data_IF_912797748814
#
_entry.id   IF_912797748814
#
_cell.length_a   1.000
_cell.length_b   1.000
_cell.length_c   1.000
_cell.angle_alpha   90.00
_cell.angle_beta   90.00
_cell.angle_gamma   90.00
#
_symmetry.space_group_name_H-M   'P 1'
#
loop_
_entity.id
_entity.type
_entity.pdbx_description
1 polymer ?
#
# COMPACT_ATOMS: atom_id res chain seq x y z
N UNK A 1 73.74 -22.04 59.52
CA UNK A 1 73.85 -21.96 58.71
C UNK A 1 73.87 -21.51 56.83
N UNK A 2 75.03 -22.57 56.31
CA UNK A 2 74.76 -23.05 54.97
C UNK A 2 73.36 -23.47 54.64
N UNK A 3 72.45 -25.09 55.58
CA UNK A 3 71.17 -25.15 54.99
C UNK A 3 70.21 -24.06 54.77
N UNK A 4 69.99 -23.32 55.74
CA UNK A 4 68.76 -22.12 55.91
C UNK A 4 68.89 -21.76 54.26
N UNK A 5 69.90 -21.16 54.06
CA UNK A 5 70.46 -20.37 52.78
C UNK A 5 69.36 -21.46 51.42
N UNK A 6 70.49 -22.62 51.99
CA UNK A 6 69.81 -23.37 50.33
C UNK A 6 67.91 -23.27 50.60
N UNK A 7 67.57 -23.85 51.52
CA UNK A 7 65.96 -23.73 51.65
C UNK A 7 65.36 -22.40 51.59
N UNK A 8 66.02 -21.16 51.37
CA UNK A 8 65.54 -20.08 50.96
C UNK A 8 65.55 -19.57 49.85
N UNK A 9 66.71 -19.68 49.06
CA UNK A 9 66.50 -20.50 47.58
C UNK A 9 65.84 -20.97 46.97
N UNK A 10 65.63 -22.07 47.42
CA UNK A 10 64.73 -23.48 46.80
C UNK A 10 62.94 -22.96 47.42
N UNK A 11 63.08 -21.99 48.32
CA UNK A 11 61.45 -21.53 48.23
C UNK A 11 61.27 -20.13 47.44
N UNK A 12 62.26 -19.09 47.34
CA UNK A 12 62.26 -18.21 46.19
C UNK A 12 61.95 -18.43 44.91
N UNK A 13 62.94 -19.89 44.31
CA UNK A 13 62.31 -20.06 42.82
C UNK A 13 61.35 -20.97 42.95
N UNK A 14 60.66 -21.59 43.90
CA UNK A 14 59.23 -21.93 43.80
C UNK A 14 58.06 -20.95 43.24
N UNK A 15 58.42 -19.74 44.33
CA UNK A 15 57.33 -18.69 44.52
C UNK A 15 57.77 -17.73 43.12
N UNK A 16 58.98 -18.05 42.80
CA UNK A 16 59.25 -17.23 41.37
C UNK A 16 58.65 -17.93 40.11
N UNK A 17 59.03 -18.99 40.11
CA UNK A 17 57.99 -20.38 39.21
C UNK A 17 57.19 -19.99 39.23
N UNK A 18 56.15 -20.35 40.25
CA UNK A 18 54.54 -20.07 40.48
C UNK A 18 54.52 -19.16 39.84
N UNK A 19 54.59 -17.62 40.33
CA UNK A 19 54.43 -16.17 39.78
C UNK A 19 54.33 -16.37 38.23
N UNK A 20 55.46 -17.06 37.76
CA UNK A 20 55.80 -16.56 36.46
C UNK A 20 54.77 -17.83 35.76
N UNK A 21 54.45 -18.83 36.01
CA UNK A 21 53.10 -19.70 35.57
C UNK A 21 51.94 -18.65 35.61
N UNK A 22 51.50 -18.19 36.89
CA UNK A 22 50.24 -17.19 36.85
C UNK A 22 50.21 -16.09 36.20
N UNK A 23 51.16 -15.63 35.94
CA UNK A 23 51.14 -14.27 35.10
C UNK A 23 50.96 -15.08 33.43
N UNK A 24 51.80 -16.11 33.13
CA UNK A 24 51.52 -16.45 31.97
C UNK A 24 49.65 -17.12 31.54
N UNK A 25 49.10 -17.50 32.59
CA UNK A 25 47.69 -17.92 32.57
C UNK A 25 47.33 -16.63 32.31
N UNK A 26 47.32 -15.54 33.11
CA UNK A 26 46.81 -14.08 32.78
C UNK A 26 46.95 -13.88 31.69
N UNK A 27 48.14 -13.62 31.03
CA UNK A 27 48.40 -12.76 29.71
C UNK A 27 47.42 -13.90 29.16
N UNK A 28 47.31 -15.29 28.99
CA UNK A 28 46.69 -16.07 27.97
C UNK A 28 44.84 -15.30 28.07
N UNK A 29 44.02 -15.73 29.30
CA UNK A 29 42.96 -14.77 30.06
C UNK A 29 43.06 -13.60 29.00
N UNK A 30 43.98 -13.22 29.10
CA UNK A 30 43.77 -11.45 29.00
C UNK A 30 42.92 -11.32 26.89
N UNK A 31 44.41 -12.27 26.61
CA UNK A 31 44.19 -12.52 25.11
C UNK A 31 42.54 -13.07 24.74
N UNK A 32 42.35 -14.09 24.94
CA UNK A 32 40.99 -14.79 24.98
C UNK A 32 40.08 -13.57 25.10
N UNK A 33 39.97 -13.17 25.91
CA UNK A 33 39.01 -11.95 26.36
C UNK A 33 38.80 -10.70 25.53
N UNK A 34 40.30 -10.46 24.96
CA UNK A 34 40.26 -9.47 23.92
C UNK A 34 39.68 -9.58 22.41
N UNK A 35 39.62 -11.24 22.29
CA UNK A 35 39.69 -11.71 20.79
C UNK A 35 37.73 -12.42 21.15
N UNK A 36 37.27 -12.35 22.64
CA UNK A 36 36.03 -13.12 22.60
C UNK A 36 35.54 -11.53 22.33
N UNK A 37 35.88 -9.95 22.99
CA UNK A 37 35.16 -9.51 22.90
C UNK A 37 35.08 -8.13 21.34
N UNK A 38 36.64 -8.83 20.99
CA UNK A 38 36.34 -8.64 19.03
C UNK A 38 35.32 -9.23 18.00
N UNK A 39 35.43 -10.62 18.64
CA UNK A 39 34.47 -11.48 18.18
C UNK A 39 32.95 -11.35 17.74
N UNK A 40 32.97 -10.63 19.65
CA UNK A 40 31.25 -10.13 19.82
C UNK A 40 30.73 -8.30 18.96
N UNK A 41 31.40 -7.61 18.95
CA UNK A 41 31.76 -6.21 18.77
C UNK A 41 31.54 -6.80 17.13
N UNK A 42 32.29 -7.80 16.51
CA UNK A 42 32.06 -7.91 15.13
C UNK A 42 30.86 -8.18 14.49
N UNK A 43 29.99 -9.15 15.44
CA UNK A 43 28.56 -9.94 15.61
C UNK A 43 27.54 -8.99 15.83
N UNK A 44 28.05 -7.95 16.57
CA UNK A 44 27.11 -7.13 17.44
C UNK A 44 26.68 -5.79 15.98
N UNK A 45 27.64 -5.58 15.24
CA UNK A 45 27.76 -4.84 13.98
C UNK A 45 27.31 -5.78 13.10
N UNK A 46 27.30 -7.12 12.55
CA UNK A 46 26.24 -7.40 11.49
C UNK A 46 25.17 -7.71 12.25
N UNK A 47 24.60 -8.03 13.22
CA UNK A 47 23.20 -8.09 13.74
C UNK A 47 22.86 -6.38 13.17
N UNK A 48 23.29 -5.52 13.83
CA UNK A 48 22.64 -4.03 13.31
C UNK A 48 22.84 -3.92 11.76
N UNK A 49 23.34 -4.06 11.26
CA UNK A 49 23.30 -3.67 9.70
C UNK A 49 22.35 -4.48 8.99
N UNK A 50 21.78 -5.83 9.61
CA UNK A 50 20.77 -6.87 9.38
C UNK A 50 19.54 -6.50 9.45
N UNK A 51 19.52 -5.77 10.93
CA UNK A 51 18.18 -5.02 10.90
C UNK A 51 18.22 -4.14 10.28
N UNK A 52 19.09 -3.24 10.43
CA UNK A 52 18.70 -1.74 9.25
C UNK A 52 18.63 -2.40 7.45
N UNK A 53 18.96 -3.86 7.22
CA UNK A 53 18.49 -3.59 5.64
C UNK A 53 17.21 -4.71 6.09
N UNK A 54 16.77 -5.19 7.22
CA UNK A 54 15.68 -6.00 6.76
C UNK A 54 14.56 -4.85 7.22
N UNK A 55 14.68 -3.74 8.12
CA UNK A 55 13.95 -2.65 8.32
C UNK A 55 13.90 -1.73 7.23
N UNK A 56 14.81 -1.02 6.34
CA UNK A 56 14.72 -1.14 5.08
C UNK A 56 13.66 -1.66 3.51
N UNK A 57 14.16 -3.06 4.15
CA UNK A 57 13.12 -3.76 3.40
C UNK A 57 11.85 -3.84 3.32
N UNK A 58 11.11 -3.84 4.99
CA UNK A 58 9.74 -3.79 5.26
C UNK A 58 9.21 -2.62 4.89
N UNK A 59 9.80 -1.41 4.87
CA UNK A 59 9.92 0.12 4.40
C UNK A 59 9.84 -0.05 2.59
N UNK A 60 10.14 -0.50 2.01
CA UNK A 60 10.34 -0.71 0.88
C UNK A 60 9.43 -1.88 0.16
N UNK A 61 8.96 -3.25 1.26
CA UNK A 61 7.69 -3.91 0.53
C UNK A 61 6.37 -2.96 0.85
N UNK A 62 6.45 -2.21 1.95
CA UNK A 62 5.24 -1.51 2.40
C UNK A 62 4.77 -0.16 1.55
N UNK A 63 5.68 0.38 0.64
CA UNK A 63 5.53 1.27 -0.14
C UNK A 63 4.78 1.14 -1.33
N UNK A 64 5.71 -0.60 -1.74
CA UNK A 64 5.48 -1.32 -2.94
C UNK A 64 3.82 -1.45 -2.74
N UNK A 65 3.22 -2.20 -1.43
CA UNK A 65 2.33 -2.62 -1.42
C UNK A 65 0.95 -1.92 -1.49
N UNK A 66 1.51 -0.14 -0.83
CA UNK A 66 0.81 1.04 -1.15
C UNK A 66 0.48 1.02 -2.51
N UNK A 67 1.38 1.22 -3.02
CA UNK A 67 1.47 1.33 -4.54
C UNK A 67 0.70 0.40 -5.87
N UNK A 68 0.75 -0.36 -5.37
CA UNK A 68 -0.10 -1.77 -5.49
C UNK A 68 -1.26 -1.54 -5.85
N UNK A 69 -1.78 -1.11 -4.33
CA UNK A 69 -3.25 -0.92 -3.79
C UNK A 69 -3.96 0.58 -4.45
N UNK A 70 -2.78 1.01 -4.49
CA UNK A 70 -3.23 2.94 -5.31
C UNK A 70 -3.51 2.72 -6.97
N UNK A 71 -2.93 1.28 -7.51
CA UNK A 71 -2.61 1.05 -8.87
C UNK A 71 -4.43 0.32 -8.91
N UNK A 72 -4.63 -0.61 -8.52
CA UNK A 72 -5.40 -1.27 -8.54
C UNK A 72 -6.99 -0.66 -8.14
N UNK A 73 -6.72 0.20 -7.39
CA UNK A 73 -8.39 1.00 -6.81
C UNK A 73 -8.24 2.01 -8.09
N UNK A 74 -7.38 2.90 -8.27
CA UNK A 74 -7.66 3.49 -9.47
C UNK A 74 -7.80 2.71 -10.96
N UNK A 75 -7.62 1.26 -11.61
CA UNK A 75 -8.26 0.52 -12.35
C UNK A 75 -9.07 0.18 -12.31
N UNK A 76 -9.97 -0.33 -10.84
CA UNK A 76 -10.91 -0.16 -10.83
C UNK A 76 -11.99 0.59 -10.98
N UNK A 77 -11.64 2.35 -10.54
CA UNK A 77 -12.45 3.54 -10.70
C UNK A 77 -12.82 3.50 -11.79
N UNK A 78 -11.72 3.40 -12.89
CA UNK A 78 -11.57 3.62 -14.09
C UNK A 78 -12.41 2.96 -15.06
N UNK A 79 -12.56 1.11 -14.58
CA UNK A 79 -13.02 0.40 -14.97
C UNK A 79 -14.92 1.14 -15.39
N UNK A 80 -15.03 1.04 -14.25
CA UNK A 80 -16.29 1.17 -13.50
C UNK A 80 -16.88 2.72 -14.30
N UNK A 81 -16.10 3.97 -13.88
CA UNK A 81 -16.08 5.20 -15.21
C UNK A 81 -16.88 4.44 -16.66
N UNK A 82 -15.93 3.62 -17.17
CA UNK A 82 -16.03 3.65 -18.89
C UNK A 82 -17.58 2.54 -18.57
N UNK A 83 -17.60 1.84 -18.12
CA UNK A 83 -18.67 1.08 -18.18
C UNK A 83 -19.90 1.92 -18.20
N UNK A 84 -20.00 2.99 -16.90
CA UNK A 84 -21.25 3.67 -16.76
C UNK A 84 -21.28 4.75 -17.99
N UNK A 85 -20.04 5.07 -18.47
CA UNK A 85 -20.12 5.94 -19.97
C UNK A 85 -20.94 5.40 -21.28
N UNK A 86 -20.29 3.62 -21.24
CA UNK A 86 -20.82 3.15 -22.12
C UNK A 86 -22.62 2.69 -21.98
N UNK A 87 -23.01 2.77 -21.24
CA UNK A 87 -24.23 2.63 -20.66
C UNK A 87 -24.98 4.13 -20.63
N UNK A 88 -24.77 4.93 -20.15
CA UNK A 88 -25.16 6.52 -20.79
C UNK A 88 -25.38 6.70 -22.23
N UNK A 89 -24.04 6.38 -22.91
CA UNK A 89 -23.86 6.47 -24.44
C UNK A 89 -25.04 5.48 -25.02
N UNK A 90 -25.33 4.37 -24.70
CA UNK A 90 -26.42 3.53 -24.98
C UNK A 90 -27.72 4.24 -24.65
N UNK A 91 -27.92 4.08 -23.55
CA UNK A 91 -29.65 4.76 -23.16
C UNK A 91 -29.34 6.58 -24.12
N UNK A 92 -28.34 7.12 -24.54
CA UNK A 92 -28.97 8.42 -25.25
C UNK A 92 -28.97 7.71 -26.42
N UNK A 93 -28.58 7.01 -26.85
CA UNK A 93 -28.68 6.47 -28.61
C UNK A 93 -30.04 5.94 -28.47
N UNK A 94 -30.31 4.86 -27.68
CA UNK A 94 -31.66 4.44 -27.52
C UNK A 94 -32.55 5.52 -27.37
N UNK A 95 -32.46 6.35 -26.68
CA UNK A 95 -33.09 7.67 -26.92
C UNK A 95 -33.60 8.29 -27.94
N UNK A 96 -32.13 8.73 -28.82
CA UNK A 96 -32.68 9.27 -29.73
C UNK A 96 -33.13 8.43 -31.13
N UNK A 97 -32.65 7.19 -30.85
CA UNK A 97 -33.63 6.19 -31.76
C UNK A 97 -35.36 5.80 -31.80
N UNK A 98 -35.47 5.82 -30.40
CA UNK A 98 -37.20 5.92 -30.13
C UNK A 98 -37.49 7.20 -31.19
N UNK A 99 -39.24 6.35 -31.84
CA UNK A 99 -39.40 8.22 -32.47
C UNK A 99 -40.29 8.90 -31.84
N UNK A 100 -40.04 10.00 -31.97
CA UNK A 100 -40.30 11.22 -31.39
C UNK A 100 -41.83 11.20 -30.92
N UNK A 101 -42.53 11.49 -29.23
CA UNK A 101 -43.62 11.57 -29.14
C UNK A 101 -44.52 12.01 -29.95
N UNK A 102 -45.59 11.15 -30.17
CA UNK A 102 -46.74 12.29 -31.37
C UNK A 102 -46.94 13.84 -31.01
N UNK A 103 -47.08 14.04 -29.64
CA UNK A 103 -47.24 15.32 -28.61
C UNK A 103 -46.18 16.18 -29.30
N UNK A 104 -45.23 15.76 -29.18
CA UNK A 104 -44.21 16.80 -29.66
C UNK A 104 -43.76 17.10 -31.40
N UNK A 105 -44.22 16.13 -32.02
CA UNK A 105 -44.63 16.08 -33.25
C UNK A 105 -45.33 17.35 -33.41
N UNK A 106 -46.73 17.15 -33.20
CA UNK A 106 -47.86 18.14 -33.37
C UNK A 106 -47.71 19.37 -32.77
N UNK A 107 -47.00 19.69 -31.89
CA UNK A 107 -46.16 20.61 -31.56
C UNK A 107 -44.98 21.50 -32.35
N UNK A 108 -44.31 20.65 -33.09
CA UNK A 108 -43.24 21.00 -34.11
C UNK A 108 -44.16 21.52 -35.33
N UNK A 109 -45.40 21.18 -36.14
CA UNK A 109 -46.68 21.00 -36.80
C UNK A 109 -47.61 21.74 -36.65
N UNK A 110 -47.13 22.98 -35.20
CA UNK A 110 -48.22 24.33 -34.94
C UNK A 110 -48.83 24.93 -36.20
N UNK A 111 -49.69 25.03 -36.37
CA UNK A 111 -50.40 26.08 -37.17
C UNK A 111 -49.73 27.66 -36.75
N UNK A 112 -49.78 28.76 -37.73
CA UNK A 112 -49.81 29.63 -37.21
C UNK A 112 -51.17 30.31 -36.68
N UNK A 113 -50.91 30.86 -35.04
CA UNK A 113 -52.26 31.13 -34.57
C UNK A 113 -52.21 33.49 -34.19
N UNK A 114 -53.35 33.56 -34.37
CA UNK A 114 -53.22 34.85 -34.85
C UNK A 114 -53.55 35.74 -33.11
N UNK A 115 -54.06 34.80 -32.40
CA UNK A 115 -54.36 35.39 -30.96
C UNK A 115 -53.56 33.91 -29.62
N UNK A 116 -53.29 34.42 -28.76
CA UNK A 116 -52.92 33.42 -27.84
C UNK A 116 -54.57 32.37 -27.64
N UNK A 117 -55.65 33.15 -27.76
CA UNK A 117 -57.13 32.42 -27.14
C UNK A 117 -57.12 30.62 -28.09
N UNK A 118 -56.60 31.34 -28.87
CA UNK A 118 -56.53 30.28 -30.06
C UNK A 118 -55.68 29.28 -30.07
N UNK A 119 -54.36 29.17 -29.58
CA UNK A 119 -53.71 28.82 -29.27
C UNK A 119 -54.05 27.71 -27.98
N UNK A 120 -54.87 27.95 -27.09
CA UNK A 120 -54.72 27.65 -25.35
C UNK A 120 -55.89 26.73 -26.08
N UNK A 121 -56.91 26.72 -26.57
CA UNK A 121 -58.23 25.67 -27.40
C UNK A 121 -57.58 24.68 -28.21
N UNK A 122 -56.48 25.04 -29.06
CA UNK A 122 -55.61 24.04 -29.81
C UNK A 122 -54.68 22.68 -29.21
N UNK A 123 -54.34 23.34 -28.39
CA UNK A 123 -53.80 22.23 -26.89
C UNK A 123 -54.58 21.61 -26.03
N UNK A 124 -55.69 22.32 -25.93
CA UNK A 124 -56.45 21.37 -25.13
C UNK A 124 -57.01 20.57 -26.46
N UNK A 125 -57.57 20.60 -27.07
CA UNK A 125 -58.46 20.13 -27.48
C UNK A 125 -57.50 18.46 -28.18
N UNK A 126 -56.21 18.76 -27.49
CA UNK A 126 -55.23 17.21 -27.53
C UNK A 126 -54.90 16.82 -26.67
N UNK A 127 -56.11 16.61 -25.89
CA UNK A 127 -55.32 15.45 -24.35
C UNK A 127 -56.06 14.21 -24.48
N UNK A 128 -56.80 13.85 -25.51
CA UNK A 128 -57.24 12.96 -25.65
C UNK A 128 -56.22 11.81 -26.54
N UNK A 129 -55.45 11.75 -26.09
CA UNK A 129 -54.28 10.25 -26.44
C UNK A 129 -53.72 9.04 -25.97
N UNK A 130 -54.08 8.14 -25.71
CA UNK A 130 -53.91 6.64 -25.04
C UNK A 130 -52.50 6.97 -24.66
N UNK A 131 -52.89 6.47 -23.38
CA UNK A 131 -51.05 6.43 -22.37
C UNK A 131 -50.03 5.71 -23.08
N UNK A 132 -49.12 5.78 -23.92
CA UNK A 132 -48.11 5.34 -23.95
C UNK A 132 -47.24 5.38 -22.93
N UNK A 133 -47.56 4.04 -22.03
CA UNK A 133 -46.86 3.69 -21.04
C UNK A 133 -47.34 2.70 -20.07
N UNK A 134 -47.59 1.52 -21.12
CA UNK A 134 -47.14 -0.27 -20.66
C UNK A 134 -46.39 -0.62 -21.19
N UNK A 135 -45.33 -0.73 -20.91
CA UNK A 135 -43.87 -1.82 -20.87
C UNK A 135 -43.94 -2.54 -19.83
N UNK A 136 -44.81 -3.41 -20.16
CA UNK A 136 -45.21 -4.61 -19.11
C UNK A 136 -44.38 -5.88 -19.73
N UNK A 137 -43.45 -6.58 -18.62
CA UNK A 137 -42.81 -7.97 -19.39
C UNK A 137 -41.14 -7.68 -19.39
N UNK A 138 -40.42 -8.31 -18.45
CA UNK A 138 -40.82 -9.87 -18.31
C UNK A 138 -39.63 -10.58 -17.26
#
# INVERSE_FOLDING_TARGET
MRTLLLLWVLMMGLLAWHAHNLKKELDNAKLVIGTLSAGIESRDNAITRLQDEARQQADNERALRQSLSHASTLSLSREQRIQRLLNENKVLRDWFATALPAGVIRLHQRPAFANPNDYLRWLSDGEQLPATGQHTGG
#
